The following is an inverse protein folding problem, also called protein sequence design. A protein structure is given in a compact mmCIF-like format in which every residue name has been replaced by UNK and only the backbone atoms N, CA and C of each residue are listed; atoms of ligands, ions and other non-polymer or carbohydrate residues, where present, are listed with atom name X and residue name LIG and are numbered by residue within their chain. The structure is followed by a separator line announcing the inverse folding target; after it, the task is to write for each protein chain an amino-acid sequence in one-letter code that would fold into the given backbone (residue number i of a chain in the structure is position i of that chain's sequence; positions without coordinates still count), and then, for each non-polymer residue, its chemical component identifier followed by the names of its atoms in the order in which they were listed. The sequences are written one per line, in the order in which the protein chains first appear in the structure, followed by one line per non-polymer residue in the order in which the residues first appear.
data_IF_754848526716
#
_entry.id   IF_754848526716
#
_cell.length_a   1.000
_cell.length_b   1.000
_cell.length_c   1.000
_cell.angle_alpha   90.00
_cell.angle_beta   90.00
_cell.angle_gamma   90.00
#
_symmetry.space_group_name_H-M   'P 1'
#
loop_
_entity.id
_entity.type
_entity.pdbx_description
1 polymer ?
#
# COMPACT_ATOMS: atom_id res chain seq x y z
N UNK A 1 19.65 4.79 -32.53
CA UNK A 1 18.31 4.95 -32.02
C UNK A 1 18.50 4.02 -30.97
N UNK A 2 17.79 4.88 -29.42
CA UNK A 2 17.23 4.53 -28.11
C UNK A 2 16.47 4.07 -28.30
N UNK A 3 15.41 3.08 -27.69
CA UNK A 3 14.40 2.91 -27.23
C UNK A 3 13.96 2.67 -25.60
N UNK A 4 13.04 3.71 -25.56
CA UNK A 4 12.75 3.65 -24.36
C UNK A 4 11.03 2.80 -23.74
N UNK A 5 12.14 1.44 -22.98
CA UNK A 5 10.88 0.79 -22.65
C UNK A 5 10.14 1.07 -21.01
N UNK A 6 8.72 0.92 -20.65
CA UNK A 6 8.03 1.09 -19.77
C UNK A 6 7.78 -0.34 -19.03
N UNK A 7 8.27 -0.33 -17.88
CA UNK A 7 7.87 -1.73 -17.21
C UNK A 7 7.92 -1.44 -15.77
N UNK A 8 6.36 -2.45 -15.07
CA UNK A 8 6.01 -2.00 -13.42
C UNK A 8 7.47 -1.90 -12.15
N UNK A 9 8.60 -2.54 -13.09
CA UNK A 9 9.55 -2.47 -12.09
C UNK A 9 10.69 -1.31 -12.50
N UNK A 10 10.44 -0.19 -13.57
CA UNK A 10 11.20 0.31 -13.45
C UNK A 10 11.31 0.61 -15.42
N UNK A 11 12.50 2.15 -15.38
CA UNK A 11 12.55 2.42 -16.95
C UNK A 11 13.94 1.66 -17.56
N UNK A 12 13.41 1.00 -18.69
CA UNK A 12 14.85 0.28 -19.38
C UNK A 12 15.02 0.73 -20.69
N UNK A 13 15.92 1.39 -21.11
CA UNK A 13 16.58 2.05 -22.49
C UNK A 13 17.38 1.25 -22.90
N UNK A 14 17.26 0.62 -24.23
CA UNK A 14 17.83 -0.29 -25.32
C UNK A 14 18.59 0.44 -26.13
N UNK A 15 19.27 0.10 -26.69
CA UNK A 15 20.15 0.50 -27.92
C UNK A 15 19.99 0.10 -28.81
N UNK A 16 19.87 0.28 -29.90
CA UNK A 16 19.77 -0.99 -31.23
C UNK A 16 20.91 -0.91 -31.94
N UNK A 17 21.38 -2.09 -31.97
CA UNK A 17 22.54 -2.28 -32.42
C UNK A 17 22.54 -2.41 -33.97
N UNK A 18 21.33 -2.99 -34.62
CA UNK A 18 21.34 -3.49 -36.01
C UNK A 18 20.48 -2.43 -36.64
N UNK A 19 20.38 -1.34 -37.05
CA UNK A 19 19.84 -0.38 -37.98
C UNK A 19 19.14 -1.12 -39.45
N UNK A 20 20.25 -1.91 -40.28
CA UNK A 20 19.69 -2.33 -41.30
C UNK A 20 18.27 -2.79 -41.10
N UNK A 21 17.64 -3.94 -39.96
CA UNK A 21 17.00 -4.99 -39.91
C UNK A 21 15.98 -4.09 -39.54
N UNK A 22 15.85 -3.25 -39.44
CA UNK A 22 14.65 -1.93 -38.58
C UNK A 22 13.68 -1.65 -40.40
N UNK A 23 14.14 -1.90 -41.49
CA UNK A 23 13.47 -1.69 -43.03
C UNK A 23 12.19 -2.55 -43.23
N UNK A 24 12.30 -3.75 -42.79
CA UNK A 24 11.22 -4.89 -42.61
C UNK A 24 10.55 -5.11 -41.64
N UNK A 25 9.42 -4.87 -41.46
CA UNK A 25 8.90 -4.46 -39.98
C UNK A 25 8.07 -6.28 -40.16
N UNK A 26 8.14 -6.93 -41.16
CA UNK A 26 7.37 -8.35 -40.98
C UNK A 26 8.53 -9.22 -40.25
N UNK A 27 9.62 -8.96 -40.80
CA UNK A 27 10.82 -10.16 -40.44
C UNK A 27 11.20 -9.49 -38.81
N UNK A 28 11.00 -8.63 -38.29
CA UNK A 28 11.63 -8.30 -36.93
C UNK A 28 11.12 -8.99 -35.95
N UNK A 29 9.59 -9.66 -35.82
CA UNK A 29 9.42 -10.91 -35.06
C UNK A 29 10.01 -11.76 -34.73
N UNK A 30 10.80 -12.36 -36.08
CA UNK A 30 11.76 -13.43 -36.33
C UNK A 30 12.69 -13.68 -35.09
N UNK A 31 13.01 -12.34 -34.94
CA UNK A 31 14.58 -11.83 -34.41
C UNK A 31 14.70 -12.13 -33.21
N UNK A 32 13.43 -11.73 -32.34
CA UNK A 32 12.67 -11.96 -31.23
C UNK A 32 12.14 -12.92 -30.89
N UNK A 33 12.25 -14.29 -31.16
CA UNK A 33 12.08 -16.06 -31.33
C UNK A 33 12.89 -16.27 -30.15
N UNK A 34 14.17 -15.89 -29.77
CA UNK A 34 15.64 -16.73 -28.89
C UNK A 34 15.75 -15.28 -28.16
N UNK A 35 16.41 -15.70 -27.26
CA UNK A 35 17.11 -14.29 -26.38
C UNK A 35 18.36 -14.08 -26.86
N UNK A 36 19.21 -15.21 -27.91
CA UNK A 36 20.54 -15.15 -28.40
C UNK A 36 20.03 -14.31 -29.37
N UNK A 37 19.19 -14.34 -30.58
CA UNK A 37 19.22 -13.20 -31.79
C UNK A 37 18.66 -11.75 -31.05
N UNK A 38 17.78 -11.75 -29.82
CA UNK A 38 17.23 -10.37 -29.88
C UNK A 38 18.59 -10.01 -28.78
N UNK A 39 19.46 -10.30 -28.57
CA UNK A 39 21.09 -9.70 -27.75
C UNK A 39 21.66 -9.10 -28.89
N UNK A 40 21.33 -9.81 -30.51
CA UNK A 40 22.46 -8.89 -31.66
C UNK A 40 21.29 -8.17 -31.86
N UNK A 41 20.21 -8.17 -31.84
CA UNK A 41 19.37 -6.75 -32.58
C UNK A 41 19.44 -5.32 -31.51
N UNK A 42 19.33 -5.62 -30.23
CA UNK A 42 19.49 -4.70 -29.22
C UNK A 42 20.07 -5.30 -27.73
N UNK A 43 20.78 -4.09 -27.29
CA UNK A 43 21.21 -4.33 -26.09
C UNK A 43 20.99 -3.25 -24.51
N UNK A 44 20.49 -3.70 -23.99
CA UNK A 44 20.35 -2.73 -22.42
C UNK A 44 21.62 -1.81 -22.42
N UNK A 45 21.25 -0.57 -22.56
CA UNK A 45 22.41 0.48 -22.21
C UNK A 45 21.86 1.04 -20.51
N UNK A 46 21.14 1.03 -19.71
CA UNK A 46 20.43 1.51 -18.97
C UNK A 46 19.64 0.94 -18.31
N UNK A 47 18.88 0.61 -16.81
CA UNK A 47 17.64 0.42 -16.25
C UNK A 47 17.50 1.17 -15.03
N UNK A 48 17.20 1.63 -14.91
CA UNK A 48 16.15 2.60 -13.65
C UNK A 48 14.96 1.89 -12.57
N UNK A 49 15.34 1.10 -11.66
CA UNK A 49 14.55 0.50 -11.39
C UNK A 49 13.80 1.55 -10.07
N UNK A 50 12.86 1.40 -9.55
CA UNK A 50 11.69 2.14 -8.90
C UNK A 50 12.06 1.26 -7.62
N UNK A 51 12.40 2.40 -6.44
CA UNK A 51 12.41 2.32 -5.52
C UNK A 51 11.31 1.48 -4.31
N UNK A 52 9.88 1.89 -4.65
CA UNK A 52 9.17 1.70 -4.01
C UNK A 52 7.65 1.87 -4.78
N UNK A 53 6.59 0.96 -4.65
CA UNK A 53 5.41 1.22 -5.42
C UNK A 53 5.12 2.46 -5.49
N UNK A 54 5.53 3.55 -4.43
CA UNK A 54 4.63 4.60 -4.69
C UNK A 54 5.32 5.41 -5.58
N UNK A 55 6.71 5.23 -5.58
CA UNK A 55 7.09 6.07 -6.91
C UNK A 55 6.49 5.66 -8.12
N UNK A 56 6.94 3.61 -8.14
CA UNK A 56 6.23 3.42 -9.44
C UNK A 56 4.29 4.19 -9.61
N UNK A 57 3.95 4.06 -8.88
CA UNK A 57 2.79 4.97 -8.76
C UNK A 57 2.53 5.84 -9.28
N UNK A 58 2.64 7.13 -8.86
CA UNK A 58 3.25 8.01 -9.07
C UNK A 58 3.85 8.64 -10.61
N UNK A 59 4.76 7.29 -11.42
CA UNK A 59 5.48 7.33 -12.24
C UNK A 59 4.05 6.77 -13.30
N UNK A 60 3.81 5.93 -13.37
CA UNK A 60 2.75 5.12 -13.80
C UNK A 60 1.52 6.08 -14.08
N UNK A 61 1.24 6.99 -12.94
CA UNK A 61 0.05 8.22 -13.34
C UNK A 61 0.48 9.06 -14.37
N UNK A 62 1.44 9.42 -13.66
CA UNK A 62 1.99 10.83 -15.17
C UNK A 62 1.96 10.25 -16.26
N UNK A 63 2.27 8.51 -16.57
CA UNK A 63 2.36 7.73 -18.00
C UNK A 63 1.28 7.90 -18.61
N UNK A 64 -0.24 7.91 -17.72
CA UNK A 64 -1.23 7.57 -18.34
C UNK A 64 -2.01 8.72 -18.96
N UNK A 65 -0.97 10.08 -18.30
CA UNK A 65 -1.52 11.42 -18.71
C UNK A 65 -0.57 12.25 -19.56
N UNK A 66 0.26 10.92 -20.06
CA UNK A 66 1.34 11.36 -20.97
C UNK A 66 2.41 12.40 -20.94
N UNK A 67 2.93 12.38 -19.57
CA UNK A 67 3.92 13.67 -19.06
C UNK A 67 4.91 12.67 -18.18
N UNK A 68 5.98 13.03 -18.68
CA UNK A 68 7.04 12.70 -18.35
C UNK A 68 7.23 12.70 -16.61
N UNK A 69 7.82 11.59 -16.07
CA UNK A 69 7.56 12.07 -14.61
C UNK A 69 9.26 12.14 -14.28
N UNK A 70 9.76 13.36 -12.74
CA UNK A 70 10.89 13.62 -12.97
C UNK A 70 12.21 12.64 -12.42
N UNK A 71 11.51 11.45 -12.13
CA UNK A 71 12.63 10.53 -12.20
C UNK A 71 12.91 9.74 -13.46
N UNK A 72 11.65 9.58 -14.58
CA UNK A 72 12.27 9.38 -16.10
C UNK A 72 13.47 10.81 -16.84
N UNK A 73 12.66 12.32 -16.83
CA UNK A 73 13.94 13.24 -17.30
C UNK A 73 15.01 13.16 -16.66
N UNK A 74 15.28 12.80 -15.05
CA UNK A 74 16.78 12.52 -14.64
C UNK A 74 17.20 11.35 -15.39
N UNK A 75 16.57 10.09 -15.60
CA UNK A 75 17.07 9.32 -16.19
C UNK A 75 17.32 9.12 -17.89
N UNK A 76 16.63 9.94 -18.63
CA UNK A 76 16.90 10.03 -20.10
C UNK A 76 18.09 11.20 -20.12
N UNK A 77 17.93 12.22 -19.34
CA UNK A 77 19.40 13.44 -19.65
C UNK A 77 20.78 12.27 -19.36
N UNK A 78 20.60 11.37 -18.42
CA UNK A 78 22.13 10.67 -18.07
C UNK A 78 22.25 10.29 -19.34
N UNK A 79 21.57 9.45 -19.90
CA UNK A 79 22.04 8.13 -20.96
C UNK A 79 21.35 8.48 -22.65
N UNK A 80 20.44 9.65 -23.09
CA UNK A 80 20.39 10.34 -23.93
C UNK A 80 21.17 10.78 -24.62
N UNK A 81 22.25 11.19 -25.29
CA UNK A 81 22.86 12.08 -25.91
C UNK A 81 23.30 11.59 -27.25
N UNK A 82 22.22 12.87 -27.89
CA UNK A 82 22.31 12.99 -29.40
C UNK A 82 21.51 11.98 -30.19
N UNK A 83 21.15 10.80 -29.63
CA UNK A 83 20.42 9.77 -30.19
C UNK A 83 18.81 9.94 -30.00
N UNK A 84 18.31 9.19 -30.95
CA UNK A 84 16.54 9.42 -31.42
C UNK A 84 15.85 8.34 -30.77
N UNK A 85 15.24 8.62 -30.07
CA UNK A 85 14.66 8.15 -28.93
C UNK A 85 13.41 7.56 -29.29
N UNK A 86 12.82 6.27 -29.46
CA UNK A 86 12.01 5.12 -29.79
C UNK A 86 10.71 5.65 -28.73
N UNK A 87 9.78 6.16 -28.83
CA UNK A 87 8.58 6.35 -27.61
C UNK A 87 7.65 5.16 -28.12
N UNK A 88 6.36 4.81 -27.25
CA UNK A 88 5.72 3.64 -27.44
C UNK A 88 4.31 4.83 -27.62
N UNK A 89 4.11 6.07 -27.28
CA UNK A 89 2.73 6.98 -26.90
C UNK A 89 3.20 8.18 -27.91
N UNK A 90 3.03 8.91 -28.82
CA UNK A 90 3.19 9.95 -29.84
C UNK A 90 3.26 10.91 -29.26
N UNK A 91 2.33 11.25 -27.56
CA UNK A 91 1.96 12.27 -26.64
C UNK A 91 3.35 12.63 -26.03
N UNK A 92 3.84 11.05 -25.32
CA UNK A 92 4.92 11.24 -24.34
C UNK A 92 6.29 11.43 -25.29
N UNK A 93 6.29 11.02 -26.53
CA UNK A 93 7.00 11.53 -27.18
C UNK A 93 7.49 13.02 -27.40
N UNK A 94 5.87 13.73 -27.68
CA UNK A 94 6.04 15.02 -27.89
C UNK A 94 6.59 16.02 -26.41
N UNK A 95 5.92 15.36 -25.55
CA UNK A 95 6.02 16.08 -23.63
C UNK A 95 7.98 15.86 -23.34
N UNK A 96 8.29 14.96 -24.25
CA UNK A 96 9.67 14.48 -23.95
C UNK A 96 10.58 15.71 -24.93
N UNK A 97 10.25 15.75 -26.32
CA UNK A 97 10.68 16.31 -26.87
C UNK A 97 10.41 17.85 -26.50
N UNK A 98 9.27 18.68 -26.10
CA UNK A 98 9.64 19.87 -25.54
C UNK A 98 10.62 20.08 -24.39
N UNK A 99 10.46 19.16 -23.61
CA UNK A 99 11.44 19.39 -22.19
C UNK A 99 12.63 19.39 -22.03
N UNK A 100 13.18 18.32 -23.16
CA UNK A 100 14.83 18.12 -22.95
C UNK A 100 14.73 17.75 -23.99
N UNK A 101 14.68 18.51 -25.24
CA UNK A 101 15.11 18.52 -26.43
C UNK A 101 16.02 17.47 -26.66
N UNK A 102 15.45 16.36 -26.78
CA UNK A 102 15.76 14.90 -27.68
C UNK A 102 14.70 14.45 -28.38
N UNK A 103 14.89 13.86 -29.79
CA UNK A 103 14.63 13.85 -30.62
C UNK A 103 13.25 12.57 -30.52
N UNK A 104 11.86 12.36 -30.43
CA UNK A 104 11.50 11.41 -30.49
C UNK A 104 10.77 10.71 -31.70
N UNK A 105 10.84 9.51 -31.83
CA UNK A 105 10.25 9.02 -32.98
C UNK A 105 8.97 7.88 -32.82
N UNK A 106 8.09 7.88 -33.31
CA UNK A 106 6.66 6.79 -32.52
C UNK A 106 6.35 6.68 -34.06
N UNK A 107 6.73 5.32 -34.35
CA UNK A 107 6.19 4.64 -35.78
C UNK A 107 5.93 2.76 -35.57
N UNK A 108 5.20 2.11 -36.90
CA UNK A 108 5.30 0.77 -36.64
C UNK A 108 6.61 0.08 -36.44
N UNK A 109 7.41 0.27 -36.94
CA UNK A 109 9.14 -0.28 -36.49
C UNK A 109 9.04 -0.05 -35.08
N UNK A 110 9.19 1.06 -34.38
CA UNK A 110 8.95 0.80 -32.94
C UNK A 110 8.31 0.49 -32.02
N UNK A 111 6.94 0.29 -32.59
CA UNK A 111 5.94 -0.53 -31.73
C UNK A 111 6.09 -2.26 -32.08
N UNK A 112 6.55 -3.00 -32.80
CA UNK A 112 7.43 -3.95 -33.25
C UNK A 112 8.30 -4.34 -32.40
N UNK A 113 9.15 -3.58 -32.52
CA UNK A 113 10.35 -3.45 -31.58
C UNK A 113 10.35 -3.65 -29.73
N UNK A 114 8.79 -2.50 -29.27
CA UNK A 114 8.55 -3.01 -28.38
C UNK A 114 7.85 -4.08 -27.86
N UNK A 115 7.30 -5.01 -28.95
CA UNK A 115 6.52 -6.07 -28.99
C UNK A 115 7.46 -7.69 -28.91
N UNK A 116 8.82 -7.11 -29.56
CA UNK A 116 9.81 -8.08 -29.35
C UNK A 116 10.53 -8.14 -28.20
N UNK A 117 10.85 -6.75 -27.31
CA UNK A 117 11.59 -6.22 -25.91
C UNK A 117 10.73 -7.22 -25.31
N UNK A 118 9.38 -6.81 -25.34
CA UNK A 118 7.87 -7.36 -24.09
C UNK A 118 8.22 -9.00 -24.18
N UNK A 119 8.47 -9.99 -25.37
CA UNK A 119 8.58 -10.97 -25.12
C UNK A 119 9.73 -11.86 -24.52
N UNK A 120 11.03 -11.17 -24.85
CA UNK A 120 12.60 -11.57 -24.03
C UNK A 120 12.80 -10.86 -23.05
N UNK A 121 11.65 -10.02 -22.10
CA UNK A 121 11.76 -9.12 -21.39
C UNK A 121 12.98 -9.42 -19.94
N UNK A 122 12.42 -10.78 -19.78
CA UNK A 122 13.47 -11.09 -18.45
C UNK A 122 14.91 -12.07 -18.68
N UNK A 123 15.07 -12.08 -20.14
CA UNK A 123 16.44 -12.43 -20.34
C UNK A 123 17.14 -10.88 -20.78
N UNK A 124 16.80 -10.19 -21.00
CA UNK A 124 17.42 -8.91 -21.64
C UNK A 124 17.81 -7.92 -20.32
N UNK A 125 17.07 -8.19 -19.73
CA UNK A 125 16.97 -7.22 -18.04
C UNK A 125 17.79 -7.92 -16.98
N UNK A 126 18.62 -8.28 -17.01
CA UNK A 126 19.40 -8.91 -16.24
C UNK A 126 19.34 -8.40 -14.38
N UNK A 127 18.96 -9.54 -13.73
CA UNK A 127 18.60 -9.43 -12.43
C UNK A 127 17.19 -8.96 -11.75
N UNK A 128 15.88 -9.21 -13.21
CA UNK A 128 15.19 -9.26 -13.06
C UNK A 128 14.00 -10.35 -13.43
N UNK A 129 13.72 -11.23 -12.36
CA UNK A 129 13.33 -12.52 -12.18
C UNK A 129 11.96 -12.32 -12.68
N UNK A 130 11.65 -13.39 -13.75
CA UNK A 130 9.98 -13.20 -14.20
C UNK A 130 9.03 -14.00 -13.00
N UNK A 131 9.88 -13.95 -11.78
CA UNK A 131 8.62 -14.29 -10.45
C UNK A 131 8.68 -13.00 -10.00
N UNK A 132 9.81 -12.25 -9.67
CA UNK A 132 9.28 -11.11 -9.04
C UNK A 132 8.46 -10.01 -10.13
N UNK A 133 8.36 -9.75 -11.30
CA UNK A 133 7.35 -9.04 -12.44
C UNK A 133 6.04 -9.14 -11.98
N UNK A 134 5.46 -10.73 -11.95
CA UNK A 134 4.20 -10.82 -11.57
C UNK A 134 3.69 -9.64 -10.62
N UNK A 135 4.03 -9.74 -9.11
CA UNK A 135 3.58 -9.24 -7.75
C UNK A 135 3.99 -7.93 -8.02
N UNK A 136 4.81 -7.83 -8.62
CA UNK A 136 5.58 -6.04 -9.00
C UNK A 136 3.99 -5.07 -9.65
N UNK A 137 3.88 -6.19 -11.07
CA UNK A 137 2.78 -5.66 -11.69
C UNK A 137 1.28 -5.85 -10.89
N UNK A 138 1.10 -6.96 -10.61
CA UNK A 138 0.09 -6.89 -9.39
C UNK A 138 -0.03 -6.02 -8.40
N UNK A 139 0.93 -5.42 -8.13
CA UNK A 139 0.75 -4.67 -6.56
C UNK A 139 0.24 -3.32 -7.36
N UNK A 140 1.27 -2.42 -8.73
CA UNK A 140 1.06 -1.42 -9.11
C UNK A 140 -0.53 -1.38 -9.98
N UNK A 141 -0.64 -2.82 -10.39
CA UNK A 141 -2.54 -2.22 -11.14
C UNK A 141 -3.51 -2.05 -9.78
N UNK A 142 -3.22 -3.23 -8.81
CA UNK A 142 -4.12 -2.73 -7.57
C UNK A 142 -4.43 -1.28 -7.30
N UNK A 143 -3.10 -0.69 -7.10
CA UNK A 143 -2.49 0.54 -6.50
C UNK A 143 -3.09 1.49 -7.66
N UNK A 144 -3.00 1.74 -8.45
CA UNK A 144 -3.79 2.38 -10.15
C UNK A 144 -4.50 2.00 -10.45
N UNK A 145 -5.54 1.26 -9.97
CA UNK A 145 -7.03 0.72 -9.60
C UNK A 145 -7.96 1.76 -8.23
N UNK A 146 -7.22 1.58 -7.37
CA UNK A 146 -7.46 2.32 -5.90
C UNK A 146 -7.52 4.02 -6.76
N UNK A 147 -6.09 4.26 -6.70
CA UNK A 147 -6.19 5.50 -7.60
C UNK A 147 -7.43 6.30 -8.18
N UNK A 148 -7.51 5.48 -9.47
CA UNK A 148 -8.58 5.94 -10.46
C UNK A 148 -9.99 5.67 -9.60
N UNK A 149 -10.33 4.76 -8.91
CA UNK A 149 -11.82 4.65 -8.00
C UNK A 149 -11.78 5.70 -6.73
N UNK A 150 -10.81 6.17 -6.11
CA UNK A 150 -10.76 6.98 -5.00
C UNK A 150 -11.72 6.70 -3.83
N UNK A 151 -12.93 6.27 -4.21
CA UNK A 151 -13.90 5.85 -2.93
C UNK A 151 -14.47 4.17 -3.86
N UNK A 152 -14.79 3.62 -2.75
CA UNK A 152 -15.79 2.68 -2.71
C UNK A 152 -17.02 1.97 -1.83
N UNK A 153 -18.18 2.53 -1.79
CA UNK A 153 -19.21 2.97 -0.64
C UNK A 153 -18.64 1.57 -0.06
N UNK A 154 -18.70 0.18 -0.17
CA UNK A 154 -19.04 -1.14 0.32
C UNK A 154 -18.01 -1.38 1.29
N UNK A 155 -16.60 -0.60 1.15
CA UNK A 155 -15.69 -0.59 1.87
C UNK A 155 -15.95 -0.27 3.18
N UNK A 156 -16.52 0.93 3.40
CA UNK A 156 -17.23 1.72 4.42
C UNK A 156 -18.26 0.65 4.91
N UNK A 157 -18.90 0.35 4.39
CA UNK A 157 -20.69 0.29 5.01
C UNK A 157 -20.50 -1.32 5.81
N UNK A 158 -18.76 -1.46 4.97
CA UNK A 158 -18.41 -2.89 6.02
C UNK A 158 -17.66 -2.86 7.30
N UNK A 159 -16.90 -1.98 7.00
CA UNK A 159 -16.57 -1.42 8.50
C UNK A 159 -17.57 -0.85 9.51
N UNK A 160 -18.42 -0.05 8.83
CA UNK A 160 -19.86 0.14 10.23
C UNK A 160 -20.46 -1.33 10.69
N UNK A 161 -20.92 -2.00 9.75
CA UNK A 161 -21.23 -3.45 10.05
C UNK A 161 -20.43 -4.29 11.38
N UNK A 162 -18.89 -4.03 10.72
CA UNK A 162 -18.16 -4.40 11.72
C UNK A 162 -17.87 -3.61 13.08
N UNK A 163 -18.20 -2.34 13.11
CA UNK A 163 -17.92 -1.52 14.35
C UNK A 163 -19.34 -2.09 14.78
N UNK A 164 -19.99 -1.88 14.80
CA UNK A 164 -21.77 -2.14 15.48
C UNK A 164 -21.37 -3.26 15.95
N UNK A 165 -20.86 -4.52 15.12
CA UNK A 165 -20.93 -6.12 15.94
C UNK A 165 -19.82 -6.27 16.83
N UNK A 166 -18.95 -5.24 16.85
CA UNK A 166 -17.45 -5.07 18.21
C UNK A 166 -18.41 -4.42 19.04
N UNK A 167 -19.32 -3.32 18.86
CA UNK A 167 -20.23 -2.71 20.03
C UNK A 167 -21.25 -3.60 20.73
N UNK A 168 -21.57 -4.88 20.23
CA UNK A 168 -22.51 -5.54 21.19
C UNK A 168 -21.48 -6.80 21.70
N UNK A 169 -20.75 -7.26 21.06
CA UNK A 169 -19.71 -8.20 21.28
C UNK A 169 -19.10 -7.61 23.14
N UNK A 170 -18.75 -6.32 22.71
CA UNK A 170 -17.80 -5.28 23.88
C UNK A 170 -18.97 -5.38 24.78
N UNK A 171 -20.38 -4.88 24.82
CA UNK A 171 -20.69 -4.91 25.92
C UNK A 171 -21.63 -6.15 26.71
N UNK A 172 -21.55 -7.38 25.88
CA UNK A 172 -21.27 -8.59 26.42
C UNK A 172 -20.23 -8.98 27.36
N UNK A 173 -19.23 -9.26 27.06
CA UNK A 173 -18.08 -9.20 27.02
C UNK A 173 -17.95 -8.52 28.33
N UNK A 174 -18.17 -6.79 28.41
CA UNK A 174 -17.86 -6.17 29.76
C UNK A 174 -18.79 -6.36 30.78
N UNK A 175 -20.32 -6.81 30.90
CA UNK A 175 -21.09 -7.41 31.25
C UNK A 175 -19.78 -8.81 31.96
N UNK A 176 -20.13 -9.50 31.41
CA UNK A 176 -19.73 -10.87 31.71
C UNK A 176 -18.29 -11.08 32.57
N UNK A 177 -17.31 -9.80 31.93
CA UNK A 177 -16.12 -9.36 33.34
C UNK A 177 -16.71 -8.81 34.66
N UNK A 178 -17.58 -7.71 34.29
CA UNK A 178 -18.04 -7.38 35.56
C UNK A 178 -18.61 -8.36 36.62
N UNK A 179 -19.65 -8.87 36.35
CA UNK A 179 -20.03 -10.15 37.23
C UNK A 179 -19.07 -11.41 37.85
N UNK A 180 -18.11 -11.57 36.63
CA UNK A 180 -17.02 -12.31 37.59
C UNK A 180 -16.15 -11.21 38.58
N UNK A 181 -16.15 -10.09 38.25
CA UNK A 181 -15.12 -9.51 39.36
C UNK A 181 -16.07 -9.25 40.62
N UNK A 182 -17.56 -9.35 40.65
CA UNK A 182 -17.94 -9.06 41.27
C UNK A 182 -18.19 -10.17 42.66
N UNK A 183 -18.31 -11.50 41.95
CA UNK A 183 -18.36 -12.94 42.77
C UNK A 183 -16.91 -13.17 42.87
N UNK A 184 -15.70 -12.54 42.83
CA UNK A 184 -14.41 -12.82 43.00
C UNK A 184 -14.35 -12.16 43.93
N UNK A 185 -14.42 -10.31 44.21
CA UNK A 185 -14.27 -9.46 45.08
C UNK A 185 -15.62 -10.06 46.34
N UNK A 186 -16.98 -10.20 45.84
CA UNK A 186 -17.76 -10.77 46.81
C UNK A 186 -17.25 -11.80 48.10
N UNK A 187 -16.37 -12.72 47.69
CA UNK A 187 -15.57 -13.48 48.83
C UNK A 187 -14.82 -12.73 50.03
N UNK A 188 -14.56 -10.85 49.18
CA UNK A 188 -14.21 -10.75 50.76
C UNK A 188 -14.99 -9.42 51.29
N UNK A 189 -15.62 -8.82 50.63
CA UNK A 189 -16.67 -8.27 50.92
C UNK A 189 -18.10 -7.72 49.95
N UNK A 190 -19.08 -8.95 50.50
CA UNK A 190 -20.27 -9.21 49.89
C UNK A 190 -21.37 -8.24 49.91
N UNK A 191 -21.02 -7.20 50.79
CA UNK A 191 -22.36 -6.15 51.02
C UNK A 191 -22.13 -5.27 50.02
N UNK A 192 -20.55 -5.44 49.42
CA UNK A 192 -20.31 -3.82 48.46
C UNK A 192 -21.45 -4.00 47.21
N UNK A 193 -21.35 -5.40 46.82
CA UNK A 193 -22.09 -5.94 45.45
C UNK A 193 -23.37 -5.64 45.47
N UNK A 194 -24.51 -5.87 46.68
CA UNK A 194 -25.96 -5.13 47.63
C UNK A 194 -25.83 -3.94 47.30
N UNK A 195 -24.95 -2.74 47.10
CA UNK A 195 -24.62 -1.30 47.35
C UNK A 195 -25.00 -1.06 45.99
N UNK A 196 -23.41 -1.28 45.90
CA UNK A 196 -23.58 -0.97 43.96
C UNK A 196 -23.79 -1.74 43.08
N UNK A 197 -25.17 -1.25 42.15
CA UNK A 197 -25.46 -2.15 41.58
C UNK A 197 -24.78 -1.53 40.15
N UNK A 198 -24.26 -0.86 39.82
CA UNK A 198 -23.61 -0.69 38.91
C UNK A 198 -22.27 -1.18 38.24
N UNK A 199 -21.65 -2.05 37.20
CA UNK A 199 -20.59 -2.72 37.49
C UNK A 199 -19.44 -1.52 36.97
N UNK A 200 -19.62 -0.65 36.21
CA UNK A 200 -18.53 0.50 36.26
C UNK A 200 -18.15 0.79 37.49
N UNK A 201 -19.21 1.52 38.43
CA UNK A 201 -18.53 1.84 39.99
C UNK A 201 -18.18 0.75 40.37
N UNK A 202 -18.81 -0.12 40.66
CA UNK A 202 -18.44 -1.30 41.11
C UNK A 202 -16.49 -1.79 40.86
N UNK A 203 -16.61 -1.86 39.60
CA UNK A 203 -14.90 -1.73 39.56
C UNK A 203 -14.16 -0.94 39.57
N UNK A 204 -14.52 0.34 39.80
CA UNK A 204 -14.09 1.89 40.64
C UNK A 204 -13.75 1.74 41.95
N UNK A 205 -14.85 1.54 42.34
CA UNK A 205 -14.82 1.28 44.39
C UNK A 205 -13.82 -0.07 44.40
N UNK A 206 -13.54 -0.96 43.71
CA UNK A 206 -12.63 -2.09 44.33
C UNK A 206 -11.04 -1.55 43.91
N UNK A 207 -11.14 -0.78 42.71
CA UNK A 207 -9.79 -0.54 42.56
C UNK A 207 -9.59 0.45 43.54
N UNK A 208 -10.24 1.03 43.95
CA UNK A 208 -9.54 2.55 44.66
C UNK A 208 -9.49 1.97 46.39
N UNK A 209 -10.35 0.76 46.88
CA UNK A 209 -10.67 0.23 48.14
C UNK A 209 -9.60 -0.49 48.42
N UNK A 210 -9.03 -1.83 47.82
CA UNK A 210 -8.39 -2.72 47.97
C UNK A 210 -8.82 -3.80 48.58
N UNK A 211 -7.85 -3.46 50.05
CA UNK A 211 -9.15 -3.81 51.12
C UNK A 211 -10.41 -3.36 52.03
N UNK A 212 -10.77 -3.98 52.49
CA UNK A 212 -11.71 -3.71 53.48
C UNK A 212 -11.90 -2.78 54.48
N UNK A 213 -10.30 -2.66 55.27
CA UNK A 213 -10.15 -1.96 56.28
C UNK A 213 -9.53 -0.51 55.79
N UNK A 214 -9.84 -0.17 54.34
CA UNK A 214 -9.28 1.16 53.87
C UNK A 214 -10.65 1.99 54.09
N UNK A 215 -11.78 1.00 53.69
CA UNK A 215 -13.21 1.76 53.04
C UNK A 215 -13.59 3.08 54.15
N UNK A 216 -12.85 2.75 55.50
CA UNK A 216 -13.58 3.72 56.27
C UNK A 216 -12.35 4.76 56.30
N UNK A 217 -11.05 5.05 55.50
CA UNK A 217 -10.36 6.02 55.48
C UNK A 217 -10.17 6.77 54.06
N UNK A 218 -11.06 6.25 53.22
CA UNK A 218 -11.08 6.40 51.82
C UNK A 218 -12.22 7.59 51.53
N UNK A 219 -11.93 8.32 50.67
CA UNK A 219 -13.12 9.25 50.00
C UNK A 219 -13.53 8.54 48.77
N UNK A 220 -15.26 8.42 48.84
CA UNK A 220 -15.28 7.40 47.05
C UNK A 220 -16.21 8.74 46.39
N UNK A 221 -16.64 9.73 46.81
CA UNK A 221 -16.91 10.98 46.53
C UNK A 221 -16.50 11.39 44.81
N UNK A 222 -14.96 11.06 44.78
CA UNK A 222 -14.50 10.96 43.86
C UNK A 222 -14.93 9.90 42.23
N UNK A 223 -15.56 8.57 42.72
CA UNK A 223 -15.74 7.32 42.04
C UNK A 223 -17.73 7.83 41.70
N UNK A 224 -18.24 9.26 42.21
CA UNK A 224 -19.20 9.47 41.74
C UNK A 224 -20.22 8.58 42.85
N UNK A 225 -20.01 7.93 44.04
CA UNK A 225 -20.51 7.28 44.70
C UNK A 225 -20.60 7.60 46.47
N UNK A 226 -21.78 9.22 46.14
CA UNK A 226 -21.76 9.88 47.51
C UNK A 226 -22.70 8.86 49.21
N UNK A 227 -23.22 8.01 48.39
CA UNK A 227 -24.06 7.26 49.59
C UNK A 227 -23.44 6.30 49.94
N UNK A 228 -22.40 6.07 49.60
CA UNK A 228 -21.74 4.91 50.34
C UNK A 228 -20.97 5.36 51.28
N UNK A 229 -20.65 5.98 51.70
CA UNK A 229 -19.80 6.74 53.14
C UNK A 229 -20.90 6.44 54.48
N UNK A 230 -21.82 6.69 53.92
CA UNK A 230 -22.82 6.04 55.11
C UNK A 230 -23.42 4.57 55.12
N UNK A 231 -23.47 4.15 53.85
CA UNK A 231 -24.02 2.49 54.25
C UNK A 231 -22.53 1.71 54.60
N UNK A 232 -21.24 1.84 54.16
CA UNK A 232 -20.13 1.58 54.34
C UNK A 232 -19.90 1.41 56.03
N UNK A 233 -20.20 2.71 56.39
CA UNK A 233 -20.04 2.90 57.90
C UNK A 233 -20.96 1.89 58.94
N UNK A 234 -22.29 1.64 58.53
CA UNK A 234 -22.99 1.14 58.91
C UNK A 234 -22.99 -0.70 58.76
N UNK A 235 -22.24 -1.16 57.76
CA UNK A 235 -21.99 -2.39 57.63
C UNK A 235 -20.51 -2.73 57.69
N UNK A 236 -19.63 -1.58 57.98
CA UNK A 236 -18.39 -1.99 58.82
C UNK A 236 -18.10 -2.52 60.52
N UNK A 237 -19.21 -1.59 60.82
CA UNK A 237 -19.96 -1.68 62.80
C UNK A 237 -20.47 -3.10 63.21
N UNK A 238 -20.70 -3.95 62.09
CA UNK A 238 -21.52 -5.08 62.37
C UNK A 238 -20.48 -6.50 61.89
#
# INVERSE_FOLDING_TARGET
MLVLFETPAGFALFKVLDEGKLSKVEDLSKEFTTSDSARKVVKLKAFSKFENTSEALSAATLLIDSKPSKGLRKFLKAHCDGETLGVADSKLGNAIKEKLQIECVHNNVVMELMRGLRSQLTELISGLATQDLAPMSLGLSHSLSRYKLKFSPDKVDTMIVQAIGLLDDLDKELNTYAMRVREWYGWHFPELAKIVQDNILYAKAVKLMGDRVNAAKLDFSEVGIRLLSCSLNRSLLN
#
